data_IF_764756903557
#
_entry.id   IF_764756903557
#
_cell.length_a   1.000
_cell.length_b   1.000
_cell.length_c   1.000
_cell.angle_alpha   90.00
_cell.angle_beta   90.00
_cell.angle_gamma   90.00
#
_symmetry.space_group_name_H-M   'P 1'
#
loop_
_entity.id
_entity.type
_entity.pdbx_description
1 polymer ?
#
# COMPACT_ATOMS: atom_id res chain seq x y z
N UNK A 1 7.88 7.53 1.66
CA UNK A 1 8.63 7.24 0.14
C UNK A 1 7.78 8.24 -1.36
N UNK A 2 8.24 9.34 -1.41
CA UNK A 2 8.08 10.43 -2.45
C UNK A 2 8.29 9.96 -3.82
N UNK A 3 7.35 9.90 -4.96
CA UNK A 3 7.20 9.43 -5.99
C UNK A 3 7.72 10.63 -7.01
N UNK A 4 8.84 10.61 -7.83
CA UNK A 4 9.66 11.72 -8.41
C UNK A 4 9.46 10.52 -10.00
N UNK A 5 8.79 10.79 -10.82
CA UNK A 5 8.75 10.61 -12.32
C UNK A 5 9.78 10.97 -13.03
N UNK A 6 11.23 10.94 -14.10
CA UNK A 6 11.30 11.03 -14.96
C UNK A 6 10.46 10.95 -16.41
N UNK A 7 9.34 11.08 -16.68
CA UNK A 7 8.81 10.64 -17.62
C UNK A 7 8.62 12.03 -18.29
N UNK A 8 8.83 11.95 -19.92
CA UNK A 8 8.32 13.00 -20.95
C UNK A 8 7.12 13.49 -20.17
N UNK A 9 6.87 14.40 -19.72
CA UNK A 9 5.28 14.90 -20.37
C UNK A 9 5.18 15.62 -21.56
N UNK A 10 4.17 15.47 -22.62
CA UNK A 10 3.63 15.74 -23.66
C UNK A 10 4.49 16.44 -24.55
N UNK A 11 5.01 16.92 -25.60
CA UNK A 11 5.10 17.51 -26.80
C UNK A 11 6.16 18.37 -26.65
N UNK A 12 7.27 18.41 -27.56
CA UNK A 12 8.23 19.23 -28.08
C UNK A 12 9.58 18.60 -26.74
N UNK A 13 10.91 18.59 -27.14
CA UNK A 13 12.13 19.11 -27.66
C UNK A 13 12.45 18.09 -28.32
N UNK A 14 13.05 18.63 -29.89
CA UNK A 14 13.83 17.62 -30.17
C UNK A 14 15.28 18.35 -29.86
N UNK A 15 15.77 18.00 -29.04
CA UNK A 15 17.32 18.30 -28.54
C UNK A 15 17.35 19.85 -27.88
N UNK A 16 18.26 19.27 -26.65
CA UNK A 16 19.26 20.05 -25.76
C UNK A 16 18.25 19.98 -24.31
N UNK A 17 18.41 19.24 -23.80
CA UNK A 17 18.33 19.13 -21.90
C UNK A 17 16.55 19.18 -22.19
N UNK A 18 16.49 17.53 -21.32
CA UNK A 18 15.09 17.51 -20.93
C UNK A 18 15.75 18.06 -19.34
N UNK A 19 14.07 19.26 -19.22
CA UNK A 19 14.60 19.93 -17.86
C UNK A 19 13.97 19.36 -16.96
N UNK A 20 15.11 18.97 -16.34
CA UNK A 20 14.88 18.65 -14.73
C UNK A 20 14.06 19.15 -13.75
N UNK A 21 13.84 20.64 -14.17
CA UNK A 21 13.68 21.27 -13.28
C UNK A 21 12.53 20.86 -12.73
N UNK A 22 11.15 20.47 -13.10
CA UNK A 22 9.84 19.82 -12.60
C UNK A 22 10.17 19.12 -11.73
N UNK A 23 11.35 17.85 -11.67
CA UNK A 23 11.37 16.95 -11.17
C UNK A 23 12.15 17.26 -9.93
N UNK A 24 13.01 18.33 -10.00
CA UNK A 24 14.01 18.73 -9.22
C UNK A 24 12.97 19.36 -8.31
N UNK A 25 11.98 20.37 -8.55
CA UNK A 25 11.39 21.19 -8.18
C UNK A 25 10.16 20.17 -7.15
N UNK A 26 9.93 18.62 -7.68
CA UNK A 26 9.24 18.13 -6.94
C UNK A 26 9.55 17.70 -6.03
N UNK A 27 11.19 16.94 -5.98
CA UNK A 27 12.17 16.84 -4.59
C UNK A 27 12.62 17.50 -4.03
N UNK A 28 12.47 19.09 -4.44
CA UNK A 28 12.75 20.15 -3.14
C UNK A 28 11.22 20.04 -2.40
N UNK A 29 10.13 19.89 -3.03
CA UNK A 29 8.71 19.78 -2.57
C UNK A 29 8.49 18.85 -1.54
N UNK A 30 8.84 17.80 -2.10
CA UNK A 30 8.89 15.89 -0.94
C UNK A 30 9.89 16.33 -0.30
N UNK A 31 10.98 16.79 -0.17
CA UNK A 31 12.13 16.97 1.39
C UNK A 31 11.14 17.59 1.95
N UNK A 32 10.47 19.21 1.48
CA UNK A 32 9.90 19.84 2.11
C UNK A 32 8.53 19.43 3.43
N UNK A 33 8.05 18.90 2.37
CA UNK A 33 6.84 18.13 2.94
C UNK A 33 6.98 16.74 4.12
N UNK A 34 8.37 16.19 4.00
CA UNK A 34 8.81 15.41 4.81
C UNK A 34 9.01 14.42 4.47
N UNK A 35 9.14 14.12 3.38
CA UNK A 35 9.65 12.46 2.97
C UNK A 35 10.93 12.12 3.42
N UNK A 36 10.63 10.69 3.87
CA UNK A 36 12.20 9.86 4.23
C UNK A 36 12.35 9.22 3.34
N UNK A 37 12.16 9.34 2.13
CA UNK A 37 12.48 8.78 1.03
C UNK A 37 12.36 9.09 -0.42
N UNK A 38 13.06 9.59 -1.20
CA UNK A 38 12.81 10.22 -2.56
C UNK A 38 12.66 8.31 -3.75
N UNK A 39 11.93 8.05 -4.16
CA UNK A 39 11.77 7.02 -5.14
C UNK A 39 11.64 8.00 -6.83
N UNK A 40 12.74 7.01 -7.38
CA UNK A 40 12.86 7.99 -8.47
C UNK A 40 13.20 7.33 -9.66
N UNK A 41 12.02 7.29 -10.70
CA UNK A 41 11.45 6.87 -11.98
C UNK A 41 11.97 6.87 -13.57
N UNK A 42 12.73 5.76 -14.14
CA UNK A 42 13.15 6.71 -15.58
C UNK A 42 12.44 6.03 -16.46
N UNK A 43 11.28 5.16 -15.91
CA UNK A 43 10.20 4.67 -17.31
C UNK A 43 8.68 4.63 -16.23
N UNK A 44 7.62 4.94 -17.20
CA UNK A 44 6.61 4.92 -16.70
C UNK A 44 6.27 3.19 -16.49
N UNK A 45 5.61 3.08 -15.34
CA UNK A 45 5.19 1.65 -14.84
C UNK A 45 3.92 1.01 -16.37
N UNK A 46 3.59 1.80 -16.68
CA UNK A 46 2.06 1.59 -17.47
C UNK A 46 2.60 1.41 -18.86
N UNK A 47 1.76 0.55 -19.80
CA UNK A 47 2.46 0.62 -20.98
C UNK A 47 2.94 1.80 -21.85
N UNK A 48 3.35 2.20 -22.98
CA UNK A 48 4.17 3.23 -23.23
C UNK A 48 5.19 3.08 -24.67
N UNK A 49 5.60 3.87 -24.88
CA UNK A 49 7.14 3.35 -25.68
C UNK A 49 8.09 3.07 -25.41
N UNK A 50 8.78 2.15 -25.97
CA UNK A 50 9.85 1.41 -25.59
C UNK A 50 11.26 2.24 -24.90
N UNK A 51 11.33 2.14 -23.80
CA UNK A 51 12.96 3.02 -23.25
C UNK A 51 13.85 1.26 -23.26
N UNK A 52 14.99 1.89 -23.83
CA UNK A 52 16.20 0.57 -23.50
C UNK A 52 16.49 0.82 -22.09
N UNK A 53 17.82 -0.01 -21.83
CA UNK A 53 18.20 0.20 -20.39
C UNK A 53 19.34 1.64 -20.38
N UNK A 54 20.37 1.84 -21.76
CA UNK A 54 20.91 2.78 -21.85
C UNK A 54 20.35 4.40 -21.69
N UNK A 55 19.09 4.30 -22.26
CA UNK A 55 17.80 5.28 -22.14
C UNK A 55 17.59 5.51 -20.64
N UNK A 56 17.43 4.48 -20.01
CA UNK A 56 17.15 4.44 -18.75
C UNK A 56 18.01 5.49 -17.80
N UNK A 57 19.73 4.84 -18.17
CA UNK A 57 20.38 4.92 -17.17
C UNK A 57 20.72 6.43 -17.19
N UNK A 58 20.43 7.21 -18.45
CA UNK A 58 20.87 8.58 -19.02
C UNK A 58 19.90 9.25 -18.20
N UNK A 59 18.29 8.30 -17.97
CA UNK A 59 17.55 9.73 -17.18
C UNK A 59 17.62 9.53 -15.95
N UNK A 60 18.83 8.34 -15.06
CA UNK A 60 18.36 8.22 -14.21
C UNK A 60 19.89 8.88 -13.41
N UNK A 61 20.60 8.57 -13.70
CA UNK A 61 22.14 8.61 -13.01
C UNK A 61 22.57 10.04 -12.67
N UNK A 62 22.57 10.70 -13.88
CA UNK A 62 22.60 12.46 -13.34
C UNK A 62 21.25 13.43 -12.56
N UNK A 63 20.50 12.44 -12.48
CA UNK A 63 19.62 13.28 -11.39
C UNK A 63 19.24 12.40 -10.53
N UNK A 64 19.95 11.33 -9.95
CA UNK A 64 20.71 10.66 -8.36
C UNK A 64 21.53 11.72 -8.33
N UNK A 65 22.95 11.56 -9.39
CA UNK A 65 23.87 12.52 -8.58
C UNK A 65 23.29 13.65 -7.82
N UNK A 66 22.82 14.78 -9.04
CA UNK A 66 22.93 16.03 -8.03
C UNK A 66 21.44 15.54 -7.32
N UNK A 67 20.79 14.95 -7.04
CA UNK A 67 19.57 14.15 -5.59
C UNK A 67 20.88 14.51 -4.94
N UNK A 68 21.81 13.22 -4.54
CA UNK A 68 22.78 12.83 -3.44
C UNK A 68 23.49 14.13 -3.30
N UNK A 69 23.69 15.44 -4.28
CA UNK A 69 24.85 16.21 -4.15
C UNK A 69 23.70 17.25 -3.21
N UNK A 70 22.94 17.39 -3.67
CA UNK A 70 21.77 18.49 -3.19
C UNK A 70 21.46 18.26 -1.62
N UNK A 71 21.10 16.67 -1.06
CA UNK A 71 20.66 16.35 -0.15
C UNK A 71 21.55 15.30 0.14
N UNK A 72 22.77 15.23 0.70
CA UNK A 72 23.38 14.05 1.31
C UNK A 72 23.17 13.10 2.26
N UNK A 73 21.89 13.70 3.49
CA UNK A 73 21.14 12.60 4.15
C UNK A 73 19.87 11.72 4.05
N UNK A 74 19.41 12.21 2.37
CA UNK A 74 18.40 11.67 1.74
C UNK A 74 18.34 10.45 1.60
N UNK A 75 17.52 9.89 1.62
CA UNK A 75 17.57 8.15 1.35
C UNK A 75 16.86 8.30 -0.09
N UNK A 76 17.84 7.59 -0.57
CA UNK A 76 17.19 7.61 -2.53
C UNK A 76 16.84 6.42 -3.00
N UNK A 77 15.95 6.11 -3.33
CA UNK A 77 15.38 4.42 -4.17
C UNK A 77 15.41 4.89 -5.85
N UNK A 78 15.88 3.67 -6.50
CA UNK A 78 15.60 3.66 -7.74
C UNK A 78 14.27 3.18 -8.31
N UNK A 79 13.46 3.23 -9.17
CA UNK A 79 12.29 2.30 -9.63
C UNK A 79 12.98 2.01 -10.26
N UNK A 80 13.06 0.36 -10.78
CA UNK A 80 13.56 -0.28 -12.17
C UNK A 80 13.50 -1.58 -11.78
N UNK A 81 13.18 -2.12 -12.34
CA UNK A 81 13.40 -4.06 -12.83
C UNK A 81 14.40 -4.78 -13.64
N UNK A 82 15.37 -3.33 -13.90
CA UNK A 82 16.69 -3.39 -14.68
C UNK A 82 17.88 -3.99 -13.70
N UNK A 83 18.49 -5.10 -13.19
CA UNK A 83 19.84 -4.73 -12.27
C UNK A 83 20.88 -4.29 -13.07
N UNK A 84 20.67 -4.31 -14.35
CA UNK A 84 22.16 -2.81 -14.72
C UNK A 84 21.81 -1.51 -14.88
N UNK A 85 20.14 -1.17 -14.74
CA UNK A 85 19.99 0.27 -14.07
C UNK A 85 20.24 0.59 -12.69
N UNK A 86 19.96 -0.47 -12.09
CA UNK A 86 19.84 -0.81 -10.64
C UNK A 86 21.26 -0.37 -10.26
N UNK A 87 22.00 -0.75 -10.77
CA UNK A 87 23.64 -1.18 -10.38
C UNK A 87 24.24 0.26 -10.78
N UNK A 88 23.99 1.07 -11.98
CA UNK A 88 24.36 2.39 -12.38
C UNK A 88 23.59 3.36 -11.05
N UNK A 89 22.21 3.09 -11.31
CA UNK A 89 22.12 3.96 -10.07
C UNK A 89 22.82 3.51 -8.82
N UNK A 90 23.10 2.76 -8.17
CA UNK A 90 23.05 2.48 -6.92
C UNK A 90 24.56 3.16 -6.61
N UNK A 91 25.67 2.61 -7.93
CA UNK A 91 26.87 3.54 -8.16
C UNK A 91 26.53 5.26 -8.06
N UNK A 92 25.57 5.40 -8.66
CA UNK A 92 25.74 7.27 -8.73
C UNK A 92 24.83 7.75 -7.10
N UNK A 93 24.34 6.49 -5.89
CA UNK A 93 24.45 7.62 -4.93
C UNK A 93 22.67 6.25 -4.62
N UNK A 94 22.12 5.92 -5.02
CA UNK A 94 20.55 4.90 -4.68
C UNK A 94 20.76 4.62 -3.59
N UNK A 95 20.33 4.13 -2.35
CA UNK A 95 20.43 3.56 -1.36
C UNK A 95 19.32 2.16 -1.41
N UNK A 96 18.24 2.56 -2.24
CA UNK A 96 17.35 1.46 -1.84
C UNK A 96 16.81 0.91 -3.37
N UNK A 97 16.94 -0.36 -3.89
CA UNK A 97 16.10 -0.76 -4.69
C UNK A 97 14.60 -0.80 -5.36
N UNK A 98 14.18 -0.67 -5.59
CA UNK A 98 12.22 -0.41 -5.96
C UNK A 98 12.31 -1.46 -7.10
N UNK A 99 12.24 -2.94 -7.06
CA UNK A 99 11.77 -3.58 -7.98
C UNK A 99 10.39 -3.76 -8.18
N UNK A 100 9.24 -3.05 -8.30
CA UNK A 100 8.19 -2.86 -8.89
C UNK A 100 7.30 -4.33 -9.45
N UNK A 101 8.44 -4.80 -10.22
CA UNK A 101 8.08 -5.84 -10.91
C UNK A 101 8.26 -7.36 -10.99
N UNK A 102 9.15 -7.15 -9.65
CA UNK A 102 8.93 -8.46 -8.95
C UNK A 102 10.00 -9.69 -9.02
N UNK A 103 11.32 -8.68 -9.61
CA UNK A 103 12.43 -9.42 -9.83
C UNK A 103 12.23 -10.26 -10.92
N UNK A 104 11.80 -9.84 -12.31
CA UNK A 104 11.84 -10.15 -13.47
C UNK A 104 13.46 -10.13 -14.22
N UNK A 105 14.24 -9.46 -13.20
CA UNK A 105 15.89 -9.84 -13.98
C UNK A 105 16.04 -10.88 -12.61
N UNK A 106 16.67 -11.42 -12.56
CA UNK A 106 16.84 -12.22 -11.52
C UNK A 106 18.56 -11.93 -10.67
N UNK A 107 19.16 -11.02 -11.41
CA UNK A 107 20.31 -10.38 -10.85
C UNK A 107 19.96 -9.38 -9.92
N UNK A 108 19.04 -8.92 -9.56
CA UNK A 108 18.57 -7.72 -9.19
C UNK A 108 19.04 -7.95 -7.59
N UNK A 109 18.61 -9.24 -6.70
CA UNK A 109 19.45 -9.25 -5.29
C UNK A 109 20.95 -9.25 -5.07
N UNK A 110 21.55 -9.54 -6.35
CA UNK A 110 23.01 -9.21 -6.23
C UNK A 110 23.67 -7.74 -6.38
N UNK A 111 22.94 -7.46 -7.65
CA UNK A 111 23.46 -6.00 -7.07
C UNK A 111 22.82 -5.10 -5.77
N UNK A 112 21.88 -5.36 -5.55
CA UNK A 112 21.37 -4.68 -4.27
C UNK A 112 22.71 -5.51 -3.04
N UNK A 113 23.12 -6.33 -3.17
CA UNK A 113 24.23 -6.89 -2.07
C UNK A 113 25.44 -6.59 -2.32
N UNK A 114 26.16 -6.25 -3.81
CA UNK A 114 27.09 -6.00 -3.81
C UNK A 114 27.51 -4.27 -3.55
N UNK A 115 26.47 -3.67 -3.95
CA UNK A 115 26.53 -2.02 -3.16
C UNK A 115 25.58 -1.59 -1.64
N UNK A 116 25.73 -2.64 -1.16
CA UNK A 116 24.74 -2.54 0.32
C UNK A 116 23.14 -1.96 0.48
N UNK A 117 22.94 -2.17 -0.78
CA UNK A 117 21.05 -1.18 -0.76
C UNK A 117 20.31 -2.27 -0.48
N UNK A 118 18.57 -1.23 -0.27
CA UNK A 118 17.82 -2.29 0.35
C UNK A 118 17.28 -2.36 -1.37
N UNK A 119 16.11 -3.71 -0.71
CA UNK A 119 15.38 -4.09 -1.97
C UNK A 119 14.12 -4.47 -1.52
N UNK A 120 13.23 -3.85 -2.60
CA UNK A 120 11.74 -3.65 -2.39
C UNK A 120 11.52 -5.45 -3.18
N UNK A 121 10.51 -6.18 -2.25
CA UNK A 121 10.89 -7.68 -3.37
C UNK A 121 8.58 -7.73 -3.37
N UNK A 122 8.20 -7.13 -4.76
CA UNK A 122 7.03 -6.90 -5.08
C UNK A 122 6.59 -8.31 -5.28
N UNK A 123 5.38 -8.32 -5.68
CA UNK A 123 4.21 -9.51 -6.56
C UNK A 123 3.72 -8.54 -7.56
N UNK A 124 3.89 -9.53 -8.83
CA UNK A 124 2.87 -8.81 -9.64
C UNK A 124 2.27 -9.87 -10.61
N UNK A 125 2.00 -10.93 -9.71
CA UNK A 125 1.09 -12.29 -10.65
C UNK A 125 1.90 -12.37 -11.79
N UNK A 126 3.01 -12.96 -12.01
CA UNK A 126 3.25 -13.05 -13.35
C UNK A 126 3.32 -12.16 -14.80
N UNK A 127 3.00 -10.68 -14.39
CA UNK A 127 2.94 -9.47 -15.04
C UNK A 127 4.04 -9.45 -15.62
N UNK A 128 4.19 -9.22 -17.33
CA UNK A 128 5.50 -8.71 -17.90
C UNK A 128 5.55 -7.31 -17.92
N UNK A 129 6.84 -6.81 -17.21
CA UNK A 129 7.22 -5.28 -17.13
C UNK A 129 5.96 -4.51 -18.34
N UNK A 130 5.61 -3.79 -17.96
CA UNK A 130 4.75 -2.22 -18.31
C UNK A 130 3.85 -3.20 -19.50
N UNK A 131 3.01 -4.21 -18.74
CA UNK A 131 1.60 -4.80 -19.31
C UNK A 131 0.50 -4.32 -18.39
N UNK A 132 -0.74 -3.99 -18.97
CA UNK A 132 -2.09 -3.79 -17.77
C UNK A 132 -2.02 -5.64 -17.88
N UNK A 133 -3.10 -6.04 -16.38
CA UNK A 133 -3.83 -6.78 -16.14
C UNK A 133 -5.13 -7.27 -17.20
N UNK A 134 -4.61 -8.97 -17.59
CA UNK A 134 -5.41 -9.15 -18.44
C UNK A 134 -5.92 -10.68 -18.24
N UNK A 135 -6.98 -10.98 -18.19
CA UNK A 135 -7.54 -12.20 -17.31
C UNK A 135 -6.31 -13.24 -16.11
N UNK A 136 -6.82 -11.95 -15.24
CA UNK A 136 -5.57 -12.78 -13.62
C UNK A 136 -6.88 -13.50 -13.15
N UNK A 137 -5.91 -15.00 -12.51
CA UNK A 137 -6.45 -15.24 -11.91
C UNK A 137 -5.67 -15.89 -10.56
N UNK A 138 -6.20 -16.25 -9.30
CA UNK A 138 -5.24 -16.52 -8.13
C UNK A 138 -5.63 -18.13 -8.05
N UNK A 139 -6.43 -18.58 -8.95
CA UNK A 139 -7.37 -19.91 -8.40
C UNK A 139 -8.68 -19.61 -7.91
N UNK A 140 -9.73 -20.28 -7.10
CA UNK A 140 -10.44 -20.30 -7.11
C UNK A 140 -11.15 -20.54 -5.91
N UNK A 141 -9.63 -20.40 -4.41
CA UNK A 141 -9.95 -20.15 -3.45
C UNK A 141 -10.36 -18.49 -3.40
N UNK A 142 -11.19 -18.11 -1.91
CA UNK A 142 -11.48 -16.23 -1.50
C UNK A 142 -10.25 -15.63 -1.17
N UNK A 143 -9.60 -16.12 -0.77
CA UNK A 143 -8.13 -16.33 -0.57
C UNK A 143 -7.16 -15.61 -1.19
N UNK A 144 -6.71 -16.54 -2.55
CA UNK A 144 -5.86 -17.05 -3.63
C UNK A 144 -4.85 -15.89 -3.62
N UNK A 145 -5.42 -14.74 -4.15
CA UNK A 145 -4.45 -13.91 -4.62
C UNK A 145 -3.70 -13.13 -3.14
N UNK A 146 -3.97 -13.88 -1.87
CA UNK A 146 -3.17 -13.28 -0.37
C UNK A 146 -2.51 -13.87 -0.34
N UNK A 147 -2.77 -15.73 -0.68
CA UNK A 147 -1.87 -16.27 -0.43
C UNK A 147 -0.76 -16.32 -1.40
N UNK A 148 -0.68 -16.45 -2.32
CA UNK A 148 -0.09 -15.96 -3.65
C UNK A 148 0.74 -15.15 -3.00
N UNK A 149 0.53 -14.00 -3.21
CA UNK A 149 1.16 -12.49 -2.39
C UNK A 149 2.22 -13.02 -1.39
N UNK A 150 1.57 -13.44 0.11
CA UNK A 150 2.54 -14.26 0.66
C UNK A 150 3.58 -14.78 0.63
N UNK A 151 3.16 -16.29 -0.15
CA UNK A 151 4.05 -17.00 -0.90
C UNK A 151 5.29 -16.55 -1.49
N UNK A 152 4.98 -15.42 -2.16
CA UNK A 152 6.31 -15.03 -3.56
C UNK A 152 6.71 -14.04 -3.21
N UNK A 153 6.34 -13.29 -2.16
CA UNK A 153 7.28 -11.97 -1.89
C UNK A 153 8.28 -12.11 -0.23
N UNK A 154 7.55 -13.14 0.23
CA UNK A 154 8.19 -13.62 1.60
C UNK A 154 9.74 -14.80 1.06
N UNK A 155 9.29 -15.28 -0.21
CA UNK A 155 10.52 -16.45 -0.94
C UNK A 155 11.24 -15.12 -1.68
N UNK A 156 10.60 -13.97 -2.06
CA UNK A 156 11.77 -13.23 -3.40
C UNK A 156 12.81 -12.94 -1.79
N UNK A 157 11.98 -11.90 -0.83
CA UNK A 157 12.60 -12.00 0.56
C UNK A 157 13.99 -12.38 0.71
N UNK A 158 13.28 -13.60 1.38
CA UNK A 158 14.51 -15.14 1.80
C UNK A 158 15.43 -14.79 0.52
N UNK A 159 15.44 -14.85 -0.45
CA UNK A 159 16.60 -14.50 -1.71
C UNK A 159 17.14 -13.35 -1.58
N UNK A 160 16.89 -12.90 -1.34
CA UNK A 160 17.07 -11.34 -0.92
C UNK A 160 18.72 -11.64 -0.04
N UNK A 161 17.82 -11.92 0.71
CA UNK A 161 18.86 -12.32 1.97
C UNK A 161 20.11 -13.24 1.83
N UNK A 162 19.47 -14.04 1.41
CA UNK A 162 20.25 -15.67 0.95
C UNK A 162 21.29 -15.16 -0.37
N UNK A 163 21.49 -14.00 -0.85
CA UNK A 163 22.11 -13.40 -1.71
C UNK A 163 22.93 -12.37 -1.29
N UNK A 164 22.63 -12.07 0.10
CA UNK A 164 23.37 -10.89 0.70
C UNK A 164 23.18 -9.43 1.17
N UNK A 165 21.68 -9.13 1.12
CA UNK A 165 20.94 -8.39 1.32
C UNK A 165 20.94 -8.40 2.80
N UNK A 166 20.93 -7.15 3.16
CA UNK A 166 20.26 -6.86 4.52
C UNK A 166 18.88 -7.11 5.54
N UNK A 167 18.64 -8.13 6.00
CA UNK A 167 17.11 -8.32 6.43
C UNK A 167 16.53 -7.09 6.55
N UNK A 168 17.43 -6.51 7.46
CA UNK A 168 16.27 -5.06 7.92
C UNK A 168 16.50 -4.02 6.95
N UNK A 169 16.90 -4.51 5.65
CA UNK A 169 16.96 -3.33 4.49
C UNK A 169 16.04 -4.24 3.23
N UNK A 170 15.17 -5.21 3.36
CA UNK A 170 14.38 -5.66 2.44
C UNK A 170 12.90 -5.14 2.87
N UNK A 171 12.21 -5.14 2.20
CA UNK A 171 10.69 -4.65 2.28
C UNK A 171 10.31 -5.67 1.29
N UNK A 172 8.69 -6.25 1.69
CA UNK A 172 7.70 -6.67 0.83
C UNK A 172 6.59 -5.63 0.19
N UNK A 173 6.15 -6.01 -1.04
CA UNK A 173 5.05 -5.06 -1.78
C UNK A 173 4.23 -5.79 -2.39
N UNK A 174 3.15 -5.75 -2.07
CA UNK A 174 1.62 -6.53 -2.62
C UNK A 174 1.44 -6.20 -3.72
N UNK A 175 2.04 -5.00 -4.39
CA UNK A 175 2.07 -4.20 -5.22
C UNK A 175 0.60 -4.05 -6.40
N UNK A 176 -0.22 -3.08 -5.62
CA UNK A 176 -1.82 -3.03 -6.57
C UNK A 176 -1.73 -2.75 -7.97
N UNK A 177 -2.47 -2.94 -8.26
CA UNK A 177 -2.68 -2.94 -9.89
C UNK A 177 -1.59 -3.72 -10.84
N UNK A 178 -0.98 -4.10 -10.34
CA UNK A 178 0.48 -5.18 -11.23
C UNK A 178 -0.35 -6.61 -11.20
N UNK A 179 -0.80 -6.58 -11.92
CA UNK A 179 -1.45 -8.52 -12.20
C UNK A 179 -2.64 -8.36 -11.38
N UNK A 180 -3.25 -7.65 -11.04
CA UNK A 180 -4.27 -7.72 -10.16
C UNK A 180 -5.86 -6.43 -10.88
N UNK A 181 -7.17 -7.27 -10.54
CA UNK A 181 -8.06 -6.07 -10.57
C UNK A 181 -8.64 -5.36 -9.32
N UNK A 182 -9.46 -4.95 -9.14
CA UNK A 182 -9.95 -3.97 -7.97
C UNK A 182 -10.49 -5.36 -6.52
N UNK A 183 -10.99 -6.47 -7.40
CA UNK A 183 -11.70 -7.23 -6.18
C UNK A 183 -10.28 -8.04 -5.19
N UNK A 184 -8.97 -7.87 -6.17
CA UNK A 184 -8.00 -8.57 -5.70
C UNK A 184 -7.30 -7.66 -4.55
N UNK A 185 -6.96 -5.97 -5.25
CA UNK A 185 -7.11 -5.03 -4.40
C UNK A 185 -7.32 -4.62 -3.16
N UNK A 186 -8.86 -4.67 -3.25
CA UNK A 186 -9.81 -4.57 -2.02
C UNK A 186 -9.49 -5.87 -1.21
N UNK A 187 -9.23 -6.88 -1.86
CA UNK A 187 -9.37 -8.07 -0.70
C UNK A 187 -7.60 -7.72 -0.15
N UNK A 188 -7.02 -7.17 -0.66
CA UNK A 188 -4.92 -7.18 -0.05
C UNK A 188 -5.15 -6.00 0.92
N UNK A 189 -5.91 -5.36 0.60
CA UNK A 189 -6.33 -4.13 1.81
C UNK A 189 -7.25 -4.86 2.93
N UNK A 190 -8.10 -6.15 2.61
CA UNK A 190 -8.44 -6.47 4.08
C UNK A 190 -7.59 -7.24 4.86
N UNK A 191 -6.40 -8.11 4.22
CA UNK A 191 -5.51 -8.72 4.51
C UNK A 191 -4.52 -8.14 5.01
N UNK A 192 -3.79 -7.08 5.40
CA UNK A 192 -2.59 -6.14 5.46
C UNK A 192 -1.88 -6.64 6.60
N UNK A 193 -2.79 -7.16 7.67
CA UNK A 193 -2.57 -7.77 9.02
C UNK A 193 -1.78 -9.07 8.68
N UNK A 194 -2.46 -10.04 7.45
CA UNK A 194 -1.34 -10.98 7.11
C UNK A 194 -0.49 -11.16 6.59
N UNK A 195 -0.04 -9.70 5.54
CA UNK A 195 1.11 -9.32 5.45
C UNK A 195 2.06 -9.40 6.73
N UNK A 196 1.90 -8.29 7.32
CA UNK A 196 2.76 -7.76 8.09
C UNK A 196 2.87 -9.01 9.08
N UNK A 197 1.79 -9.64 9.73
CA UNK A 197 2.41 -11.29 10.52
C UNK A 197 3.30 -12.04 9.91
N UNK A 198 4.15 -11.86 8.58
CA UNK A 198 5.28 -12.34 8.12
C UNK A 198 6.36 -12.37 8.25
N UNK A 199 6.81 -10.88 9.19
CA UNK A 199 7.82 -10.35 10.28
C UNK A 199 8.54 -9.37 8.88
N UNK A 200 8.06 -9.34 7.57
CA UNK A 200 8.67 -8.02 7.17
C UNK A 200 8.06 -6.67 6.48
N UNK A 201 8.61 -5.87 6.57
CA UNK A 201 8.62 -4.60 6.63
C UNK A 201 7.64 -4.63 5.34
N UNK A 202 6.44 -3.70 5.35
CA UNK A 202 5.12 -3.87 4.55
C UNK A 202 5.39 -2.63 3.64
N UNK A 203 5.84 -2.49 2.22
CA UNK A 203 5.77 -1.40 1.37
C UNK A 203 4.25 -1.07 0.75
N UNK A 204 3.66 -0.25 0.76
CA UNK A 204 2.40 0.00 0.31
C UNK A 204 2.03 1.34 -0.81
N UNK A 205 1.77 0.73 -2.18
CA UNK A 205 2.12 1.96 -3.25
C UNK A 205 0.64 1.81 -3.68
N UNK A 206 -0.44 3.23 -2.78
CA UNK A 206 -1.82 3.04 -3.26
C UNK A 206 -2.40 4.36 -4.29
N UNK A 207 -1.11 4.99 -3.68
CA UNK A 207 -1.65 6.49 -4.30
C UNK A 207 -2.00 6.37 -5.93
N UNK A 208 -3.17 7.03 -6.32
CA UNK A 208 -3.47 7.41 -7.57
C UNK A 208 -3.99 6.34 -8.18
N UNK A 209 -4.13 4.92 -7.72
CA UNK A 209 -4.52 3.85 -8.17
C UNK A 209 -5.59 3.71 -8.69
N UNK A 210 -5.78 2.43 -9.55
CA UNK A 210 -7.36 2.47 -10.43
C UNK A 210 -8.50 1.37 -9.20
N UNK A 211 -7.78 0.68 -8.38
CA UNK A 211 -8.34 0.42 -7.38
C UNK A 211 -9.21 1.43 -6.64
N UNK A 212 -8.48 2.53 -6.36
CA UNK A 212 -8.93 3.27 -5.49
C UNK A 212 -10.48 4.11 -6.94
N UNK A 213 -10.02 4.59 -7.66
CA UNK A 213 -11.15 4.83 -9.38
C UNK A 213 -12.30 4.21 -9.40
N UNK A 214 -12.26 2.53 -9.23
CA UNK A 214 -12.88 1.98 -9.48
C UNK A 214 -13.50 1.45 -8.69
N UNK A 215 -13.39 1.69 -7.87
CA UNK A 215 -13.73 1.43 -5.86
C UNK A 215 -15.23 2.62 -6.01
N UNK A 216 -14.62 3.75 -6.54
CA UNK A 216 -15.04 4.99 -5.95
C UNK A 216 -15.81 5.45 -6.83
N UNK A 217 -15.84 5.13 -7.83
CA UNK A 217 -16.79 5.65 -8.93
C UNK A 217 -15.92 6.96 -9.53
N UNK A 218 -14.62 7.64 -9.69
CA UNK A 218 -13.72 9.02 -9.54
C UNK A 218 -12.55 9.01 -10.06
N UNK A 219 -12.67 9.62 -10.89
CA UNK A 219 -11.38 10.13 -12.15
C UNK A 219 -10.40 10.42 -11.30
N UNK A 220 -9.14 10.52 -11.60
CA UNK A 220 -7.90 10.18 -11.49
C UNK A 220 -7.27 11.44 -10.46
N UNK A 221 -7.65 12.32 -10.25
CA UNK A 221 -7.55 13.65 -9.84
C UNK A 221 -8.55 13.50 -8.47
N UNK A 222 -9.35 12.73 -8.30
CA UNK A 222 -10.45 12.87 -7.44
C UNK A 222 -10.06 11.19 -6.24
N UNK A 223 -8.95 10.84 -6.37
CA UNK A 223 -8.66 9.59 -6.01
C UNK A 223 -8.02 10.30 -4.61
N UNK A 224 -7.71 11.12 -4.02
CA UNK A 224 -7.20 11.22 -2.86
C UNK A 224 -7.53 11.00 -1.91
N UNK A 225 -8.99 11.04 -1.03
CA UNK A 225 -9.63 11.03 -0.52
C UNK A 225 -9.34 9.00 -0.09
N UNK A 226 -10.10 8.54 -0.97
CA UNK A 226 -10.08 7.17 -1.12
C UNK A 226 -8.00 6.28 -0.45
N UNK A 227 -7.30 7.27 -1.71
CA UNK A 227 -6.18 6.96 -0.94
C UNK A 227 -5.48 7.29 0.38
N UNK A 228 -6.15 8.07 0.88
CA UNK A 228 -5.62 8.68 2.51
C UNK A 228 -6.64 7.72 3.17
N UNK A 229 -7.99 7.22 3.07
CA UNK A 229 -8.63 6.00 3.92
C UNK A 229 -8.04 4.80 3.82
N UNK A 230 -7.43 4.16 2.22
CA UNK A 230 -6.84 3.12 2.18
C UNK A 230 -5.59 2.97 3.38
N UNK A 231 -4.70 4.30 3.10
CA UNK A 231 -3.15 4.63 3.75
C UNK A 231 -3.62 4.55 5.38
N UNK A 232 -4.27 4.94 5.78
CA UNK A 232 -4.87 4.98 7.32
C UNK A 232 -5.14 3.47 7.73
N UNK A 233 -5.89 2.71 7.06
CA UNK A 233 -6.20 1.10 7.53
C UNK A 233 -4.84 0.89 7.12
N UNK A 234 -4.07 0.49 6.16
CA UNK A 234 -2.90 -0.25 5.86
C UNK A 234 -2.13 0.14 7.21
N UNK A 235 -1.80 1.24 7.62
CA UNK A 235 -0.85 1.70 8.47
C UNK A 235 -1.17 1.27 9.65
N UNK A 236 -2.66 1.41 10.10
CA UNK A 236 -3.62 1.30 11.50
C UNK A 236 -3.06 -0.73 11.47
N UNK A 237 -2.77 -1.16 10.44
CA UNK A 237 -2.63 -2.81 10.41
C UNK A 237 -1.46 -2.93 10.21
N UNK A 238 -0.27 -2.13 10.34
CA UNK A 238 1.01 -2.27 10.41
C UNK A 238 1.82 -2.11 9.60
N UNK A 239 1.64 -1.94 8.37
CA UNK A 239 2.70 -1.49 7.17
C UNK A 239 3.49 -0.15 7.82
N UNK A 240 4.77 -0.44 7.11
CA UNK A 240 5.64 1.08 7.45
C UNK A 240 6.16 1.64 6.53
N UNK A 241 6.05 1.33 5.24
CA UNK A 241 6.28 2.69 4.15
C UNK A 241 5.35 2.32 3.10
N UNK A 242 5.21 4.30 2.81
CA UNK A 242 3.93 4.04 1.68
C UNK A 242 4.90 4.46 0.56
N UNK A 243 4.48 4.30 -0.53
CA UNK A 243 4.62 5.10 -1.83
C UNK A 243 3.74 5.91 -2.19
N UNK A 244 4.00 7.08 -2.05
CA UNK A 244 3.10 8.56 -2.81
C UNK A 244 3.53 9.47 -3.07
N UNK A 245 1.98 10.34 -3.74
CA UNK A 245 2.82 11.41 -4.87
C UNK A 245 2.50 12.65 -3.76
N UNK A 246 1.66 12.28 -3.07
CA UNK A 246 0.72 14.06 -1.96
C UNK A 246 1.35 12.90 -0.33
N UNK A 247 2.55 13.63 -0.59
CA UNK A 247 3.47 13.82 0.82
C UNK A 247 3.06 14.29 1.61
N UNK A 248 2.81 15.85 2.16
CA UNK A 248 2.12 16.20 3.29
C UNK A 248 0.73 15.78 3.44
N UNK A 249 0.03 15.39 2.90
CA UNK A 249 -1.36 14.85 3.20
C UNK A 249 -1.27 13.24 3.69
N UNK A 250 -0.49 12.44 3.31
CA UNK A 250 0.07 10.91 3.30
C UNK A 250 0.55 11.31 4.94
N UNK A 251 1.48 11.98 5.03
CA UNK A 251 2.46 12.55 6.34
C UNK A 251 1.21 12.53 7.56
N UNK A 252 0.38 13.48 7.19
CA UNK A 252 -0.74 13.88 8.63
C UNK A 252 -1.75 12.83 8.39
N UNK A 253 -1.95 12.22 7.89
CA UNK A 253 -2.77 10.57 8.16
C UNK A 253 -1.88 9.46 8.80
N UNK A 254 -0.68 9.23 8.59
CA UNK A 254 0.42 8.58 8.82
C UNK A 254 0.50 8.84 10.56
N UNK A 255 0.82 9.99 10.85
CA UNK A 255 1.11 10.71 12.35
C UNK A 255 -0.39 11.18 12.66
N UNK A 256 -1.37 11.27 12.34
CA UNK A 256 -3.17 11.08 12.73
C UNK A 256 -2.97 9.58 13.26
N UNK A 257 -2.69 8.55 12.79
CA UNK A 257 -2.76 7.26 13.05
C UNK A 257 -2.20 6.62 14.21
N UNK A 258 -0.73 7.23 14.05
CA UNK A 258 0.34 6.93 15.13
C UNK A 258 -0.36 7.69 16.19
N UNK A 259 -0.56 8.59 16.63
CA UNK A 259 -1.13 9.25 17.57
C UNK A 259 -2.73 8.88 18.30
N UNK A 260 -3.30 8.31 17.26
CA UNK A 260 -4.35 7.29 17.67
C UNK A 260 -4.26 6.00 18.61
N UNK A 261 -2.82 5.23 18.21
CA UNK A 261 -2.29 4.43 18.68
C UNK A 261 -1.52 4.50 19.85
N UNK A 262 -1.64 5.80 19.48
CA UNK A 262 -0.62 5.95 21.33
C UNK A 262 1.52 5.97 20.66
N UNK A 263 1.43 6.35 19.34
CA UNK A 263 2.92 5.80 19.23
C UNK A 263 3.70 6.93 19.43
N UNK A 264 2.73 8.40 18.69
CA UNK A 264 3.10 10.04 18.91
C UNK A 264 2.08 10.62 19.70
N UNK A 265 2.63 11.49 20.70
CA UNK A 265 1.74 12.75 21.08
C UNK A 265 1.32 13.45 20.56
N UNK A 266 0.06 13.89 20.43
CA UNK A 266 -0.42 15.02 20.33
C UNK A 266 0.53 16.52 20.07
N UNK A 267 0.11 17.43 19.30
CA UNK A 267 1.08 18.38 18.98
C UNK A 267 0.66 19.47 19.80
N UNK A 268 -0.13 19.36 20.54
CA UNK A 268 -1.39 20.38 21.53
C UNK A 268 -2.63 19.28 22.28
N UNK A 269 -2.53 19.43 23.45
CA UNK A 269 -3.27 18.74 24.04
C UNK A 269 -4.59 19.66 24.62
N UNK A 270 -4.24 21.22 25.06
CA UNK A 270 -4.60 22.23 25.74
C UNK A 270 -5.98 23.03 24.58
N UNK A 271 -7.14 23.11 24.82
CA UNK A 271 -8.04 24.00 24.34
C UNK A 271 -8.04 25.15 24.57
N UNK A 272 -8.32 25.67 25.74
CA UNK A 272 -7.75 27.01 26.05
C UNK A 272 -6.40 27.84 26.38
N UNK A 273 -6.01 28.61 26.06
CA UNK A 273 -4.68 28.93 26.23
C UNK A 273 -4.70 30.22 27.66
N UNK A 274 -6.01 30.17 28.15
CA UNK A 274 -6.19 30.34 29.53
C UNK A 274 -5.78 29.70 31.01
N UNK A 275 -6.09 28.42 30.35
CA UNK A 275 -6.11 27.29 31.28
C UNK A 275 -4.44 26.57 31.36
N UNK A 276 -3.46 27.28 30.52
CA UNK A 276 -2.27 26.75 30.62
C UNK A 276 -1.41 27.58 31.99
N UNK A 277 -2.05 28.48 32.36
CA UNK A 277 -1.28 28.65 33.84
C UNK A 277 -1.62 28.38 34.87
N UNK A 278 -2.81 27.36 34.98
CA UNK A 278 -2.94 26.65 36.19
C UNK A 278 -1.96 25.92 35.90
N UNK A 279 -1.53 24.86 36.99
CA UNK A 279 -0.64 23.96 36.62
C UNK A 279 -1.32 22.60 36.08
N UNK A 280 -1.84 22.44 34.86
CA UNK A 280 -2.47 21.17 34.34
C UNK A 280 -0.97 20.24 34.51
N UNK A 281 -1.19 19.38 35.07
CA UNK A 281 -0.42 17.98 35.55
C UNK A 281 -0.18 18.12 33.54
N UNK A 282 1.00 18.26 33.73
CA UNK A 282 1.97 17.78 32.18
C UNK A 282 1.94 16.52 33.07
N UNK A 283 1.11 15.66 31.83
CA UNK A 283 1.09 14.30 32.21
C UNK A 283 2.66 13.91 31.79
N UNK A 284 3.25 13.27 32.89
CA UNK A 284 4.60 12.73 32.44
C UNK A 284 5.02 11.27 32.15
N UNK A 285 3.80 10.72 32.06
CA UNK A 285 3.79 9.08 32.01
C UNK A 285 4.22 9.15 30.53
N UNK A 286 4.51 7.80 29.74
CA UNK A 286 4.68 7.22 28.43
C UNK A 286 3.20 6.93 27.44
N UNK A 287 2.96 8.13 26.83
CA UNK A 287 1.24 8.60 26.29
C UNK A 287 0.83 6.92 25.77
N UNK A 288 0.95 6.14 25.52
CA UNK A 288 0.69 5.10 25.53
C UNK A 288 -0.34 4.63 26.37
N UNK A 289 -0.02 4.83 27.96
CA UNK A 289 -0.56 4.56 29.28
C UNK A 289 -2.08 5.68 29.48
N UNK A 290 -1.26 6.81 29.11
CA UNK A 290 -2.81 7.83 28.60
C UNK A 290 -3.68 7.04 28.69
N UNK A 291 -3.67 6.89 27.19
CA UNK A 291 -5.06 6.28 26.39
C UNK A 291 -5.72 4.94 26.71
N UNK A 292 -5.00 4.09 27.59
CA UNK A 292 -5.02 2.97 28.23
C UNK A 292 -5.73 2.82 29.54
N UNK A 293 -5.50 4.45 30.14
CA UNK A 293 -6.82 5.23 31.08
C UNK A 293 -8.11 5.52 30.97
N UNK A 294 -8.42 6.33 29.76
CA UNK A 294 -9.06 6.25 29.06
C UNK A 294 -10.01 5.02 28.65
N UNK A 295 -9.90 4.05 27.99
CA UNK A 295 -10.14 3.37 27.54
C UNK A 295 -10.15 1.72 28.60
N UNK A 296 -10.52 1.95 30.09
CA UNK A 296 -11.10 1.54 31.17
C UNK A 296 -12.54 0.97 30.80
N UNK A 297 -12.87 -0.07 30.87
CA UNK A 297 -14.68 -0.09 30.72
C UNK A 297 -15.07 0.61 31.91
N UNK A 298 -15.77 1.50 31.62
CA UNK A 298 -16.87 1.75 32.97
C UNK A 298 -17.42 0.69 33.03
N UNK A 299 -17.16 0.47 34.66
CA UNK A 299 -18.16 -0.75 34.99
C UNK A 299 -19.29 -0.04 35.22
N UNK A 300 -20.01 -0.62 34.82
CA UNK A 300 -21.58 -0.42 34.95
C UNK A 300 -21.58 -1.49 36.79
N UNK A 301 -21.77 -0.28 37.49
CA UNK A 301 -22.59 -1.00 38.47
C UNK A 301 -23.82 -1.93 38.45
N UNK A 302 -22.87 -3.32 38.67
CA UNK A 302 -23.98 -4.24 39.15
C UNK A 302 -24.47 -3.63 40.79
N UNK A 303 -25.80 -3.01 40.42
CA UNK A 303 -26.03 -3.11 42.01
C UNK A 303 -27.62 -4.30 41.78
N UNK A 304 -27.27 -5.54 42.65
CA UNK A 304 -28.36 -5.98 42.27
C UNK A 304 -29.80 -6.28 43.02
N UNK A 305 -30.19 -7.15 42.87
CA UNK A 305 -31.12 -7.61 43.88
C UNK A 305 -32.77 -7.56 44.19
N UNK A 306 -33.85 -8.23 43.32
CA UNK A 306 -35.49 -8.13 43.56
C UNK A 306 -35.87 -9.58 43.37
N UNK A 307 -35.47 -10.38 44.60
CA UNK A 307 -36.52 -11.70 44.96
C UNK A 307 -37.98 -11.28 44.60
N UNK A 308 -38.60 -11.80 43.78
CA UNK A 308 -39.93 -12.13 43.80
C UNK A 308 -40.73 -13.42 43.35
N UNK A 309 -41.10 -14.10 44.07
CA UNK A 309 -41.20 -15.78 43.42
C UNK A 309 -42.60 -15.65 42.82
N UNK A 310 -43.05 -16.90 42.37
CA UNK A 310 -43.86 -17.86 41.70
C UNK A 310 -44.94 -17.40 41.48
N UNK A 311 -45.11 -17.90 39.65
CA UNK A 311 -46.45 -19.08 39.52
C UNK A 311 -45.88 -20.14 38.43
N UNK A 312 -46.15 -21.33 38.99
CA UNK A 312 -46.46 -22.08 38.01
C UNK A 312 -47.77 -22.01 36.75
N UNK A 313 -47.89 -22.48 35.93
CA UNK A 313 -49.11 -23.07 35.01
C UNK A 313 -48.78 -23.90 34.04
N UNK A 314 -49.33 -25.45 34.15
CA UNK A 314 -49.10 -26.19 33.16
C UNK A 314 -50.11 -25.71 32.13
N UNK A 315 -49.65 -26.83 30.68
CA UNK A 315 -50.71 -26.64 30.03
C UNK A 315 -50.07 -27.91 28.49
N UNK A 316 -50.03 -29.24 28.61
CA UNK A 316 -49.39 -30.50 27.53
C UNK A 316 -50.33 -30.81 26.22
N UNK A 317 -49.63 -31.38 25.65
CA UNK A 317 -50.01 -32.73 24.70
C UNK A 317 -50.40 -32.09 23.55
N UNK A 318 -50.37 -32.90 22.40
CA UNK A 318 -49.71 -34.08 21.82
C UNK A 318 -49.20 -34.08 20.38
N UNK A 319 -48.92 -34.85 19.84
CA UNK A 319 -48.76 -35.72 18.47
C UNK A 319 -49.19 -35.31 17.62
N UNK A 320 -48.20 -35.39 16.05
CA UNK A 320 -48.67 -35.35 14.98
C UNK A 320 -49.36 -36.28 14.21
N UNK A 321 -48.95 -36.91 12.78
CA UNK A 321 -48.32 -36.33 11.63
C UNK A 321 -48.97 -36.19 10.24
N UNK A 322 -48.10 -36.23 9.70
CA UNK A 322 -48.45 -36.64 7.47
C UNK A 322 -48.62 -35.24 6.49
N UNK A 323 -47.41 -35.48 5.66
CA UNK A 323 -47.30 -35.57 4.13
C UNK A 323 -48.47 -35.43 3.69
N UNK A 324 -47.72 -34.21 2.57
CA UNK A 324 -48.41 -34.34 0.86
C UNK A 324 -47.40 -33.30 0.40
N UNK A 325 -47.16 -33.99 -0.60
CA UNK A 325 -46.61 -34.26 -2.02
C UNK A 325 -46.85 -33.74 -3.36
N UNK A 326 -46.18 -33.11 -4.21
CA UNK A 326 -46.33 -32.92 -5.72
C UNK A 326 -46.54 -31.72 -5.80
N UNK A 327 -46.26 -30.93 -6.63
CA UNK A 327 -46.21 -30.12 -8.57
C UNK A 327 -44.92 -30.38 -9.21
N UNK A 328 -45.67 -30.86 -10.23
CA UNK A 328 -44.42 -31.19 -11.60
C UNK A 328 -43.66 -30.61 -12.29
N UNK A 329 -42.40 -31.12 -12.62
CA UNK A 329 -41.53 -30.81 -13.70
C UNK A 329 -42.44 -30.74 -15.02
N UNK A 330 -41.77 -29.70 -15.49
CA UNK A 330 -42.24 -29.79 -17.04
C UNK A 330 -41.59 -29.08 -18.16
N UNK A 331 -40.72 -29.52 -18.94
CA UNK A 331 -39.86 -29.73 -19.93
C UNK A 331 -39.94 -28.53 -21.00
N UNK A 332 -39.19 -27.54 -21.03
CA UNK A 332 -38.27 -27.37 -22.02
C UNK A 332 -38.77 -27.01 -23.45
N UNK A 333 -38.08 -25.86 -23.93
CA UNK A 333 -37.78 -25.47 -25.43
C UNK A 333 -38.28 -24.50 -26.55
N UNK A 334 -37.24 -23.58 -27.12
CA UNK A 334 -37.06 -23.39 -28.04
C UNK A 334 -37.71 -21.80 -28.90
N UNK A 335 -36.48 -21.17 -29.52
CA UNK A 335 -36.88 -19.95 -30.06
C UNK A 335 -37.20 -18.99 -29.93
N UNK A 336 -36.59 -17.39 -30.20
CA UNK A 336 -36.19 -16.82 -31.22
C UNK A 336 -35.27 -15.58 -30.84
N UNK A 337 -33.96 -15.46 -31.38
CA UNK A 337 -33.06 -14.60 -31.61
C UNK A 337 -33.91 -12.77 -31.32
N UNK A 338 -33.58 -11.79 -31.00
CA UNK A 338 -33.46 -10.32 -31.01
C UNK A 338 -32.06 -10.07 -30.68
N UNK A 339 -31.55 -9.61 -31.97
CA UNK A 339 -31.25 -8.45 -31.89
C UNK A 339 -31.70 -6.69 -31.69
N UNK A 340 -30.78 -6.12 -30.72
CA UNK A 340 -31.00 -4.63 -30.61
C UNK A 340 -29.63 -4.16 -30.90
N UNK A 341 -29.30 -2.59 -31.44
CA UNK A 341 -27.98 -2.67 -31.82
C UNK A 341 -27.16 -1.83 -30.85
N UNK A 342 -25.54 -1.06 -31.18
CA UNK A 342 -24.72 -0.84 -30.37
C UNK A 342 -25.25 1.05 -30.33
N UNK A 343 -23.99 1.09 -29.19
CA UNK A 343 -23.61 2.48 -29.07
C UNK A 343 -22.10 2.43 -28.39
#
# INVERSE_FOLDING_TARGET
>A
MAIVNRTPDSFYDKGATFSDAAARDAVHRAVADGADVIDVGGVKAGPGERVDVDTEITRLVPFIEWLRGAYPDQLISVDTWRAQVAKAACAAGADLINDTWGGVDPAMPEVAAEFGAGLVCAHTGGALPRTRPFRVSYGTTTRGVVDAVISQVTAAAERAVAAGVAREKVLIDPAHDFGKNTFHGLLLLRHVADLVMTGWPVLMALSNKDVVGETLGVDLTERLEGTLAATALAAAAGARMFRVHEVAATRRVLEMVASIQGVRPPTRTVRDPRSAHRRSRRWQGPWRAALGHYLAPSRLDDRGVGSGKGRTDDFGGAAGPQRGSDHRIGDRQHLSAGRWPGR
#
